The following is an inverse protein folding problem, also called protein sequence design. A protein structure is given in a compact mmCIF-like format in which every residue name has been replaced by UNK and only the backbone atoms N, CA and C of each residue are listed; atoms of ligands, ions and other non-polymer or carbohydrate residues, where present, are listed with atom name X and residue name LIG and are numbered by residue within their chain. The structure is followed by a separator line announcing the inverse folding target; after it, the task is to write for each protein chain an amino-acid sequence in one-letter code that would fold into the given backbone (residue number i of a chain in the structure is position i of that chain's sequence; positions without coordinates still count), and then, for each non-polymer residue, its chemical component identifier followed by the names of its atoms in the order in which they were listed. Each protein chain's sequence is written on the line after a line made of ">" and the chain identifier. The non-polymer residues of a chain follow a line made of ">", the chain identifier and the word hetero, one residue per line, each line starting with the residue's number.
data_IF_931819373285
#
_entry.id   IF_931819373285
#
_cell.length_a   1.000
_cell.length_b   1.000
_cell.length_c   1.000
_cell.angle_alpha   90.00
_cell.angle_beta   90.00
_cell.angle_gamma   90.00
#
_symmetry.space_group_name_H-M   'P 1'
#
loop_
_entity.id
_entity.type
_entity.pdbx_description
1 polymer ?
#
# COMPACT_ATOMS: atom_id res chain seq x y z
N UNK A 1 -13.21 -8.04 20.28
CA UNK A 1 -12.85 -7.55 19.20
C UNK A 1 -13.62 -8.73 18.22
N UNK A 2 -14.51 -8.25 17.79
CA UNK A 2 -15.87 -8.83 17.07
C UNK A 2 -15.14 -9.31 15.47
N UNK A 3 -13.90 -8.76 15.55
CA UNK A 3 -13.26 -9.56 13.64
C UNK A 3 -11.98 -10.10 14.07
N UNK A 4 -12.24 -10.47 15.35
CA UNK A 4 -10.57 -11.68 16.06
C UNK A 4 -9.65 -11.18 15.14
N UNK A 5 -9.21 -9.55 14.99
CA UNK A 5 -7.76 -9.30 14.88
C UNK A 5 -7.55 -8.84 16.18
N UNK A 6 -6.02 -9.17 16.23
CA UNK A 6 -4.86 -8.54 17.24
C UNK A 6 -4.43 -7.17 17.12
N UNK A 7 -4.67 -6.78 17.96
CA UNK A 7 -3.66 -5.08 17.83
C UNK A 7 -2.70 -4.97 18.40
N UNK A 8 -1.30 -4.99 17.50
CA UNK A 8 -0.08 -5.42 18.26
C UNK A 8 0.21 -3.43 18.13
N UNK A 9 0.67 -2.93 19.21
CA UNK A 9 1.42 -1.39 19.30
C UNK A 9 2.90 -1.56 19.06
N UNK A 10 3.27 -0.19 18.27
CA UNK A 10 4.79 -0.72 18.50
C UNK A 10 5.09 0.84 19.65
N UNK A 11 6.59 0.02 19.95
CA UNK A 11 7.33 0.58 21.04
C UNK A 11 7.41 1.80 20.83
N UNK A 12 7.53 2.92 21.54
CA UNK A 12 7.84 4.39 21.57
C UNK A 12 9.17 4.62 21.14
N UNK A 13 9.70 5.19 20.67
CA UNK A 13 11.12 5.66 20.08
C UNK A 13 12.11 4.44 18.83
N UNK A 14 11.64 3.65 18.18
CA UNK A 14 11.47 2.68 17.49
C UNK A 14 10.92 2.86 16.11
N UNK A 15 10.97 3.66 15.25
CA UNK A 15 10.45 4.01 14.21
C UNK A 15 11.11 2.97 13.16
N UNK A 16 12.04 2.29 12.68
CA UNK A 16 12.78 1.15 12.20
C UNK A 16 11.50 0.13 11.99
N UNK A 17 10.55 0.25 12.79
CA UNK A 17 9.44 -1.12 12.86
C UNK A 17 8.09 -0.63 12.10
N UNK A 18 8.20 0.83 11.80
CA UNK A 18 7.49 1.26 10.91
C UNK A 18 7.80 1.80 9.11
N UNK A 19 8.79 1.33 9.16
CA UNK A 19 9.94 1.51 8.03
C UNK A 19 9.03 1.05 6.15
N UNK A 20 8.28 -0.37 6.93
CA UNK A 20 7.17 -0.87 5.67
C UNK A 20 6.16 0.56 5.21
N UNK A 21 5.83 1.23 6.59
CA UNK A 21 4.55 2.49 6.14
C UNK A 21 5.44 3.46 5.29
N UNK A 22 6.33 3.83 6.27
CA UNK A 22 7.51 5.20 5.41
C UNK A 22 8.09 4.94 4.39
N UNK A 23 8.54 3.06 3.98
CA UNK A 23 8.83 3.19 2.48
C UNK A 23 7.76 3.57 0.95
N UNK A 24 5.95 3.07 2.19
CA UNK A 24 4.98 3.14 1.30
C UNK A 24 4.53 4.82 0.75
N UNK A 25 4.47 5.67 1.61
CA UNK A 25 4.22 7.13 1.75
C UNK A 25 5.77 7.49 0.43
N UNK A 26 7.05 7.24 0.91
CA UNK A 26 8.09 7.90 0.18
C UNK A 26 7.94 7.21 -1.32
N UNK A 27 7.38 5.90 -1.34
CA UNK A 27 6.84 5.33 -3.05
C UNK A 27 5.81 6.37 -3.55
N UNK A 28 4.64 6.85 -2.71
CA UNK A 28 3.46 7.43 -3.13
C UNK A 28 3.52 8.67 -3.74
N UNK A 29 4.33 9.10 -2.54
CA UNK A 29 5.44 10.69 -2.72
C UNK A 29 5.52 11.29 -4.64
N UNK A 30 6.51 9.98 -4.60
CA UNK A 30 7.35 10.04 -5.76
C UNK A 30 6.83 9.69 -6.93
N UNK A 31 5.92 8.61 -6.67
CA UNK A 31 5.19 8.17 -7.76
C UNK A 31 3.94 8.79 -8.56
N UNK A 32 2.93 9.44 -7.38
CA UNK A 32 1.78 10.52 -7.65
C UNK A 32 1.87 11.81 -7.12
N UNK A 33 1.68 12.09 -5.72
CA UNK A 33 1.90 13.26 -5.19
C UNK A 33 2.64 14.06 -5.67
N UNK A 34 4.44 14.15 -6.31
CA UNK A 34 4.95 14.72 -7.05
C UNK A 34 4.49 15.29 -8.10
N UNK A 35 3.47 15.07 -8.87
CA UNK A 35 2.81 15.00 -10.28
C UNK A 35 1.48 15.26 -10.13
N UNK A 36 0.47 15.20 -9.04
CA UNK A 36 -0.63 15.48 -8.62
C UNK A 36 -1.17 16.64 -8.88
N UNK A 37 -2.27 16.70 -9.89
CA UNK A 37 -3.13 18.03 -10.73
C UNK A 37 -4.65 17.36 -10.44
N UNK A 38 -5.13 17.85 -9.68
CA UNK A 38 -6.71 18.03 -10.15
C UNK A 38 -7.85 19.50 -10.08
N UNK A 39 -8.78 18.95 -10.65
CA UNK A 39 -9.64 20.58 -11.20
C UNK A 39 -10.90 20.10 -10.51
N UNK A 40 -11.30 19.10 -9.43
CA UNK A 40 -12.37 19.17 -9.07
C UNK A 40 -11.99 17.71 -7.68
N UNK A 41 -12.51 17.86 -6.76
CA UNK A 41 -12.89 17.25 -5.77
C UNK A 41 -13.01 15.63 -6.26
N UNK A 42 -13.86 15.04 -7.46
CA UNK A 42 -14.11 14.04 -8.39
C UNK A 42 -13.59 13.47 -8.65
N UNK A 43 -12.15 14.38 -9.44
CA UNK A 43 -11.07 14.06 -10.02
C UNK A 43 -10.06 14.07 -9.29
N UNK A 44 -9.56 14.33 -8.40
CA UNK A 44 -9.31 13.32 -7.03
C UNK A 44 -9.15 12.44 -6.93
N UNK A 45 -10.52 12.10 -6.73
CA UNK A 45 -10.95 10.71 -6.43
C UNK A 45 -10.79 9.39 -7.26
N UNK A 46 -10.94 10.04 -8.46
CA UNK A 46 -10.84 9.42 -9.89
C UNK A 46 -9.30 8.80 -9.98
N UNK A 47 -8.45 10.07 -9.83
CA UNK A 47 -7.13 9.83 -9.69
C UNK A 47 -6.39 9.01 -8.84
N UNK A 48 -6.81 8.84 -7.76
CA UNK A 48 -6.24 8.25 -6.53
C UNK A 48 -6.86 6.83 -7.54
N UNK A 49 -7.84 6.47 -6.74
CA UNK A 49 -8.91 5.27 -7.59
C UNK A 49 -7.30 4.25 -8.77
N UNK A 50 -7.45 5.19 -9.72
CA UNK A 50 -6.67 4.90 -10.89
C UNK A 50 -5.01 4.65 -10.20
N UNK A 51 -4.23 5.26 -9.26
CA UNK A 51 -3.54 5.05 -8.88
C UNK A 51 -2.94 4.03 -7.66
N UNK A 52 -4.08 4.05 -7.05
CA UNK A 52 -4.76 3.00 -6.10
C UNK A 52 -4.52 1.39 -6.56
N UNK A 53 -5.14 1.39 -7.92
CA UNK A 53 -5.04 0.11 -8.76
C UNK A 53 -3.68 -0.06 -9.98
N UNK A 54 -3.18 1.00 -9.66
CA UNK A 54 -1.42 0.86 -10.70
C UNK A 54 -0.98 0.38 -9.87
N UNK A 55 -0.73 0.95 -8.59
CA UNK A 55 0.41 0.71 -7.40
C UNK A 55 0.38 -0.51 -6.82
N UNK A 56 -0.49 -1.55 -6.63
CA UNK A 56 -0.94 -2.51 -6.66
C UNK A 56 -0.68 -3.61 -7.71
N UNK A 57 -0.60 -3.23 -8.54
CA UNK A 57 -0.12 -4.05 -9.76
C UNK A 57 1.32 -4.59 -10.39
N UNK A 58 1.82 -3.20 -9.85
CA UNK A 58 3.77 -2.96 -9.90
C UNK A 58 4.11 -3.75 -9.04
N UNK A 59 4.76 -4.70 -9.79
CA UNK A 59 6.05 -6.00 -9.28
C UNK A 59 6.83 -5.24 -8.49
N UNK A 60 6.78 -6.14 -6.94
CA UNK A 60 8.40 -5.62 -6.19
C UNK A 60 9.08 -6.32 -5.97
N UNK A 61 10.29 -6.24 -6.34
CA UNK A 61 11.53 -7.48 -5.45
C UNK A 61 11.40 -7.95 -4.02
N UNK A 62 11.03 -6.82 -3.25
CA UNK A 62 10.60 -7.55 -2.01
C UNK A 62 9.49 -8.51 -1.33
N UNK A 63 8.72 -8.73 -2.79
CA UNK A 63 7.51 -9.80 -3.06
C UNK A 63 8.22 -11.11 -3.98
N UNK A 64 9.73 -11.03 -4.80
CA UNK A 64 9.82 -11.80 -5.55
C UNK A 64 9.18 -11.48 -6.91
N UNK A 65 9.71 -10.38 -7.07
CA UNK A 65 8.73 -9.65 -8.54
C UNK A 65 7.41 -9.89 -8.83
N UNK A 66 6.55 -10.49 -7.59
CA UNK A 66 5.15 -10.33 -8.05
C UNK A 66 4.54 -9.23 -7.43
N UNK A 67 3.10 -8.38 -8.08
CA UNK A 67 2.64 -7.63 -7.43
C UNK A 67 1.91 -7.84 -6.22
N UNK A 68 1.46 -6.41 -5.31
CA UNK A 68 0.59 -6.75 -4.36
C UNK A 68 -0.50 -7.57 -4.21
N UNK A 69 -1.38 -7.17 -5.47
CA UNK A 69 -2.23 -7.82 -5.83
C UNK A 69 -2.35 -10.00 -5.94
N UNK A 70 -1.23 -9.99 -6.90
CA UNK A 70 -0.55 -11.55 -7.04
C UNK A 70 0.10 -11.88 -5.72
N UNK A 71 1.15 -11.27 -4.69
CA UNK A 71 0.81 -12.20 -3.70
C UNK A 71 0.07 -12.10 -2.65
N UNK A 72 -1.19 -11.21 -2.48
CA UNK A 72 -2.44 -11.36 -1.77
C UNK A 72 -3.11 -12.61 -1.96
N UNK A 73 -3.19 -12.52 -3.52
CA UNK A 73 -3.90 -14.34 -3.84
C UNK A 73 -2.92 -15.22 -3.50
N UNK A 74 -1.70 -15.13 -3.92
CA UNK A 74 -1.18 -16.26 -3.10
C UNK A 74 -1.63 -17.00 -1.57
N UNK A 75 -1.74 -15.64 -0.82
CA UNK A 75 -2.08 -15.94 0.72
C UNK A 75 -3.65 -16.19 0.80
N UNK A 76 -4.04 -16.02 0.47
CA UNK A 76 -5.82 -15.94 0.31
C UNK A 76 -5.74 -17.83 -0.42
N UNK A 77 -4.51 -18.09 -1.13
CA UNK A 77 -5.08 -19.45 -1.88
C UNK A 77 -4.40 -20.58 -0.90
N UNK A 78 -3.38 -20.15 -0.16
CA UNK A 78 -2.57 -21.19 0.51
C UNK A 78 -3.67 -22.01 2.15
N UNK A 79 -4.98 -21.23 2.02
CA UNK A 79 -5.71 -21.58 3.31
C UNK A 79 -6.93 -22.55 2.49
N UNK A 80 -6.38 -23.62 2.02
CA UNK A 80 -6.93 -25.00 1.77
C UNK A 80 -6.24 -26.22 1.51
#
# INVERSE_FOLDING_TARGET
>A
NELHIDHKLIRPRTPWHNGKVERSHRSDQERFYNHLHFYSYDDLILQMKRYLNRSNKIPMSVLGWKSPLQKRAELENVDI
#
